data_IF_263322795802
#
_entry.id   IF_263322795802
#
_cell.length_a   1.000
_cell.length_b   1.000
_cell.length_c   1.000
_cell.angle_alpha   90.00
_cell.angle_beta   90.00
_cell.angle_gamma   90.00
#
_symmetry.space_group_name_H-M   'P 1'
#
loop_
_entity.id
_entity.type
_entity.pdbx_description
1 polymer ?
#
# COMPACT_ATOMS: atom_id res chain seq x y z
N UNK A 1 3.87 -15.20 -16.62
CA UNK A 1 3.38 -14.30 -16.92
C UNK A 1 4.79 -13.26 -16.59
N UNK A 2 4.69 -11.96 -17.15
CA UNK A 2 5.34 -11.24 -16.62
C UNK A 2 5.33 -10.47 -15.34
N UNK A 3 6.50 -10.73 -14.29
CA UNK A 3 6.59 -10.52 -12.98
C UNK A 3 6.33 -8.57 -12.72
N UNK A 4 5.49 -7.50 -12.62
CA UNK A 4 5.04 -6.68 -13.10
C UNK A 4 6.14 -6.03 -12.00
N UNK A 5 6.93 -5.39 -11.55
CA UNK A 5 7.58 -4.91 -10.36
C UNK A 5 6.90 -3.38 -9.94
N UNK A 6 5.33 -3.61 -9.26
CA UNK A 6 4.71 -2.76 -9.08
C UNK A 6 5.37 -1.67 -7.64
N UNK A 7 6.46 -2.65 -7.22
CA UNK A 7 7.45 -1.77 -6.77
C UNK A 7 7.63 -0.39 -7.05
N UNK A 8 7.14 0.64 -6.25
CA UNK A 8 7.48 2.54 -6.71
C UNK A 8 5.83 2.64 -7.02
N UNK A 9 4.71 1.69 -6.80
CA UNK A 9 3.52 2.38 -7.65
C UNK A 9 2.93 2.91 -6.22
N UNK A 10 1.95 3.94 -6.39
CA UNK A 10 1.47 4.73 -5.80
C UNK A 10 -0.53 3.71 -5.88
N UNK A 11 -0.64 3.35 -4.76
CA UNK A 11 -2.04 2.25 -4.46
C UNK A 11 -3.05 3.46 -3.84
N UNK A 12 -4.28 3.19 -3.33
CA UNK A 12 -5.22 3.50 -2.72
C UNK A 12 -6.02 2.03 -1.94
N UNK A 13 -6.02 1.93 -0.78
CA UNK A 13 -6.11 0.97 -0.18
C UNK A 13 -7.50 0.97 0.46
N UNK A 14 -8.11 -0.27 -0.26
CA UNK A 14 -9.79 -0.76 -0.29
C UNK A 14 -9.95 -2.04 0.89
N UNK A 15 -9.22 -1.49 2.15
CA UNK A 15 -9.90 -2.54 3.42
C UNK A 15 -11.20 -1.77 3.55
N UNK A 16 -11.50 -2.63 4.78
CA UNK A 16 -12.93 -2.48 5.70
C UNK A 16 -12.63 -1.60 7.29
N UNK A 17 -11.11 -1.33 6.98
CA UNK A 17 -10.50 -0.76 8.63
C UNK A 17 -10.19 0.90 8.26
N UNK A 18 -9.63 1.06 9.36
CA UNK A 18 -8.91 2.47 9.16
C UNK A 18 -8.08 3.45 8.09
N UNK A 19 -7.54 1.88 7.94
CA UNK A 19 -6.63 2.44 6.24
C UNK A 19 -7.63 3.04 5.33
N UNK A 20 -9.13 2.02 4.63
CA UNK A 20 -9.59 2.42 3.67
C UNK A 20 -9.57 3.85 3.25
N UNK A 21 -9.20 4.15 1.55
CA UNK A 21 -9.16 5.25 1.21
C UNK A 21 -8.00 6.09 1.40
N UNK A 22 -6.92 5.52 2.17
CA UNK A 22 -5.65 6.23 2.13
C UNK A 22 -4.90 5.66 0.99
N UNK A 23 -4.11 6.53 0.60
CA UNK A 23 -3.27 6.22 -0.50
C UNK A 23 -1.56 5.91 0.20
N UNK A 24 -0.81 5.29 -0.28
CA UNK A 24 0.54 4.37 0.26
C UNK A 24 1.06 4.58 -1.59
N UNK A 25 2.69 4.44 -1.03
CA UNK A 25 3.85 3.69 -1.73
C UNK A 25 4.00 2.55 -1.60
N UNK A 26 4.08 1.16 -2.87
CA UNK A 26 4.33 0.30 -2.94
C UNK A 26 5.85 -0.01 -2.74
N UNK A 27 6.57 -0.65 -1.43
CA UNK A 27 7.75 -0.61 -1.21
C UNK A 27 8.30 -1.71 -1.27
N UNK A 28 7.61 -2.99 -1.78
CA UNK A 28 8.36 -3.77 -1.78
C UNK A 28 7.09 -5.19 -1.54
N UNK A 29 7.62 -6.33 -1.67
CA UNK A 29 6.34 -7.65 -1.75
C UNK A 29 7.04 -8.32 -0.88
N UNK A 30 5.88 -9.46 -0.32
CA UNK A 30 6.12 -10.36 0.04
C UNK A 30 5.18 -11.67 -0.40
N UNK A 31 5.39 -13.11 0.09
CA UNK A 31 4.92 -14.11 -0.12
C UNK A 31 4.95 -14.40 -1.54
N UNK A 32 6.12 -14.30 -2.26
CA UNK A 32 5.95 -14.49 -3.83
C UNK A 32 4.75 -13.70 -4.23
N UNK A 33 4.82 -12.69 -4.42
CA UNK A 33 3.93 -11.18 -4.73
C UNK A 33 2.38 -10.98 -4.31
N UNK A 34 1.82 -12.24 -3.53
CA UNK A 34 1.17 -12.15 -2.71
C UNK A 34 0.37 -11.06 -2.09
N UNK A 35 1.33 -10.66 -1.22
CA UNK A 35 2.03 -9.31 -0.16
C UNK A 35 2.44 -8.54 -0.56
N UNK A 36 1.72 -7.09 -0.75
CA UNK A 36 2.41 -5.73 -1.05
C UNK A 36 2.92 -4.68 0.54
N UNK A 37 3.93 -4.59 0.32
CA UNK A 37 4.58 -3.81 1.57
C UNK A 37 3.96 -2.55 1.24
N UNK A 38 3.15 -1.71 1.70
CA UNK A 38 2.52 -0.44 1.56
C UNK A 38 3.24 0.54 2.60
N UNK A 39 3.99 1.89 2.25
CA UNK A 39 3.93 2.82 2.98
C UNK A 39 3.31 4.05 2.67
N UNK A 40 2.31 4.19 4.19
CA UNK A 40 1.10 4.90 3.91
C UNK A 40 1.72 6.08 5.42
N UNK A 41 0.26 6.96 5.16
CA UNK A 41 0.59 8.40 6.01
C UNK A 41 -0.77 7.64 7.17
N UNK A 42 -0.74 7.56 8.70
CA UNK A 42 -2.21 7.07 9.25
C UNK A 42 -2.65 8.42 9.42
N UNK A 43 -3.92 8.07 9.48
CA UNK A 43 -5.02 9.21 9.51
C UNK A 43 -5.01 9.38 11.30
N UNK A 44 -4.89 8.79 12.16
CA UNK A 44 -4.92 9.31 13.69
C UNK A 44 -3.69 10.30 13.83
N UNK A 45 -2.53 10.08 12.99
CA UNK A 45 -1.79 11.38 13.59
C UNK A 45 -1.21 11.93 12.20
N UNK A 46 -2.27 12.81 11.37
CA UNK A 46 -1.97 13.30 10.24
C UNK A 46 -1.01 14.53 10.17
N UNK A 47 -0.89 14.89 11.58
CA UNK A 47 0.34 16.12 12.32
C UNK A 47 1.94 15.46 12.19
N UNK A 48 1.86 14.21 12.38
CA UNK A 48 2.84 13.56 12.42
C UNK A 48 3.65 13.29 10.82
N UNK A 49 4.72 13.32 10.81
CA UNK A 49 5.23 13.20 9.48
C UNK A 49 5.64 11.57 9.51
N UNK A 50 5.21 11.33 10.41
CA UNK A 50 5.97 9.43 10.60
C UNK A 50 5.02 8.63 9.84
N UNK A 51 5.71 8.19 8.29
CA UNK A 51 4.87 7.15 7.89
C UNK A 51 4.97 6.08 8.50
N UNK A 52 3.64 5.42 8.20
CA UNK A 52 3.69 3.62 8.68
C UNK A 52 4.01 2.87 7.59
N UNK A 53 4.22 1.66 7.60
CA UNK A 53 4.39 0.25 6.52
C UNK A 53 3.63 -1.38 7.07
N UNK A 54 2.40 -0.62 6.45
CA UNK A 54 1.79 -2.57 6.13
C UNK A 54 1.57 -3.17 5.63
N UNK A 55 1.63 -4.60 5.22
CA UNK A 55 1.79 -5.31 4.69
C UNK A 55 -0.18 -5.52 3.92
N UNK A 56 -0.24 -5.44 2.57
CA UNK A 56 -1.68 -5.76 2.33
C UNK A 56 -1.89 -6.67 1.30
N UNK A 57 -3.06 -7.30 0.75
CA UNK A 57 -3.06 -8.25 -0.25
C UNK A 57 -3.40 -7.37 -1.57
N UNK A 58 -2.85 -8.13 -2.47
CA UNK A 58 -3.27 -7.27 -3.65
C UNK A 58 -4.43 -6.37 -4.37
N UNK A 59 -5.63 -7.59 -3.88
CA UNK A 59 -7.15 -7.20 -4.44
C UNK A 59 -7.50 -6.15 -3.18
N UNK A 60 -6.54 -5.62 -1.95
CA UNK A 60 -7.05 -4.62 -1.33
C UNK A 60 -6.27 -3.03 -1.78
N UNK A 61 -5.79 -3.72 -2.88
CA UNK A 61 -4.49 -2.17 -3.48
C UNK A 61 -5.55 -1.35 -4.71
N UNK A 62 -5.83 -0.58 -5.09
CA UNK A 62 -6.39 -0.48 -6.10
C UNK A 62 -4.90 0.91 -6.72
N UNK A 63 -4.62 0.36 -7.94
CA UNK A 63 -3.19 1.30 -8.37
C UNK A 63 -3.61 2.52 -9.50
N UNK A 64 -3.33 3.69 -8.12
CA UNK A 64 -3.69 4.80 -9.14
C UNK A 64 -2.54 5.61 -9.96
N UNK A 65 -1.36 4.90 -9.80
CA UNK A 65 -0.02 5.48 -10.65
C UNK A 65 1.07 4.37 -10.32
N UNK A 66 1.61 4.05 -11.35
CA UNK A 66 2.87 2.94 -11.57
C UNK A 66 4.10 4.37 -11.80
#
# INVERSE_FOLDING_TARGET
MTHTEITGAIVKIRTRDEYDGMLGKVCGMQDWGEMLVVKHRPIVFPHRRSSTMHCFRQDELEVVKT
#
